data_IF_200046618809
#
_entry.id   IF_200046618809
#
_cell.length_a   1.000
_cell.length_b   1.000
_cell.length_c   1.000
_cell.angle_alpha   90.00
_cell.angle_beta   90.00
_cell.angle_gamma   90.00
#
_symmetry.space_group_name_H-M   'P 1'
#
loop_
_entity.id
_entity.type
_entity.pdbx_description
1 polymer ?
#
# COMPACT_ATOMS: atom_id res chain seq x y z
N UNK A 1 -2.51 19.76 -2.80
CA UNK A 1 -2.10 18.83 -1.99
C UNK A 1 -3.37 18.27 -1.00
N UNK A 2 -3.32 16.82 -0.53
CA UNK A 2 -4.42 16.78 0.31
C UNK A 2 -3.33 16.14 1.59
N UNK A 3 -3.84 17.22 2.44
CA UNK A 3 -3.18 16.91 3.75
C UNK A 3 -3.50 15.91 4.35
N UNK A 4 -4.50 15.54 4.41
CA UNK A 4 -4.92 14.21 5.20
C UNK A 4 -4.06 12.84 4.51
N UNK A 5 -3.51 12.81 3.01
CA UNK A 5 -2.58 11.83 2.32
C UNK A 5 -1.11 11.90 3.15
N UNK A 6 -1.06 13.12 3.38
CA UNK A 6 0.34 13.64 3.11
C UNK A 6 0.61 13.62 4.97
N UNK A 7 -0.24 14.21 5.49
CA UNK A 7 0.02 13.65 7.23
C UNK A 7 -0.10 11.83 7.68
N UNK A 8 -0.93 11.33 6.93
CA UNK A 8 -0.89 9.84 6.74
C UNK A 8 0.45 9.12 6.30
N UNK A 9 1.00 9.58 5.38
CA UNK A 9 2.33 9.31 4.62
C UNK A 9 3.52 9.17 5.23
N UNK A 10 3.91 10.53 5.89
CA UNK A 10 4.47 11.07 6.95
C UNK A 10 4.80 10.26 8.16
N UNK A 11 3.53 10.12 8.85
CA UNK A 11 3.37 9.23 9.88
C UNK A 11 4.05 7.61 9.57
N UNK A 12 3.43 7.22 8.72
CA UNK A 12 4.21 5.64 8.25
C UNK A 12 5.76 5.95 7.77
N UNK A 13 5.92 7.18 7.02
CA UNK A 13 7.56 6.97 7.52
C UNK A 13 8.25 7.34 8.16
N UNK A 14 7.91 8.38 9.07
CA UNK A 14 8.70 8.28 10.89
C UNK A 14 8.69 6.99 11.27
N UNK A 15 7.67 6.22 11.26
CA UNK A 15 7.55 4.58 11.97
C UNK A 15 8.46 3.53 10.99
N UNK A 16 8.39 3.82 9.74
CA UNK A 16 9.51 3.07 9.21
C UNK A 16 10.79 3.48 9.01
N UNK A 17 11.63 4.69 9.44
CA UNK A 17 12.47 5.35 9.43
C UNK A 17 12.87 6.32 8.20
N UNK A 18 12.28 6.29 7.38
CA UNK A 18 12.19 6.87 6.02
C UNK A 18 11.87 8.71 6.33
N UNK A 19 12.71 9.13 5.33
CA UNK A 19 12.32 10.89 4.93
C UNK A 19 11.48 10.56 3.93
N UNK A 20 10.44 11.49 4.21
CA UNK A 20 9.68 12.40 3.14
C UNK A 20 9.96 13.86 2.66
N UNK A 21 9.95 14.38 1.22
CA UNK A 21 9.97 15.52 0.50
C UNK A 21 8.45 15.80 0.10
N UNK A 22 8.05 17.20 0.33
CA UNK A 22 6.71 17.49 -0.78
C UNK A 22 7.59 18.27 -1.74
N UNK A 23 7.09 17.60 -2.68
CA UNK A 23 7.45 18.72 -4.26
C UNK A 23 5.49 19.20 -4.37
N UNK A 24 5.30 20.03 -5.07
CA UNK A 24 4.36 20.22 -5.25
C UNK A 24 2.98 19.76 -4.58
N UNK A 25 1.87 18.92 -5.18
CA UNK A 25 1.70 17.90 -4.84
C UNK A 25 1.69 16.38 -4.30
N UNK A 26 2.92 16.03 -4.57
CA UNK A 26 3.65 14.62 -4.52
C UNK A 26 4.33 14.78 -3.39
N UNK A 27 4.08 13.60 -2.02
CA UNK A 27 4.54 13.29 -1.32
C UNK A 27 6.08 12.11 -1.66
N UNK A 28 7.21 12.67 -2.06
CA UNK A 28 8.43 11.72 -2.28
C UNK A 28 9.27 11.06 -1.23
N UNK A 29 8.89 9.27 -1.25
CA UNK A 29 10.11 8.93 0.00
C UNK A 29 11.10 8.20 -0.70
N UNK A 30 11.82 8.50 -0.24
CA UNK A 30 13.21 7.70 -0.78
C UNK A 30 13.59 6.39 0.07
N UNK A 31 13.37 5.72 -1.18
CA UNK A 31 14.05 3.99 -1.17
C UNK A 31 15.00 4.21 -0.96
N UNK A 32 15.57 3.99 0.01
CA UNK A 32 17.28 3.52 1.39
C UNK A 32 18.40 3.91 0.82
N UNK A 33 19.20 3.42 1.22
CA UNK A 33 20.67 4.25 0.37
C UNK A 33 20.65 3.72 -1.08
N UNK A 34 21.44 4.26 -1.87
CA UNK A 34 22.00 4.47 -3.64
C UNK A 34 21.07 4.38 -4.26
N UNK A 35 20.46 4.57 -4.01
CA UNK A 35 19.05 5.25 -5.23
C UNK A 35 18.87 6.48 -5.35
N UNK A 36 19.50 7.20 -6.50
CA UNK A 36 19.66 8.66 -6.35
C UNK A 36 18.68 9.54 -6.90
N UNK A 37 17.88 8.85 -7.70
CA UNK A 37 16.98 9.46 -8.53
C UNK A 37 15.67 9.01 -8.58
N UNK A 38 15.32 7.83 -8.36
CA UNK A 38 14.15 7.38 -8.02
C UNK A 38 13.50 7.77 -6.68
N UNK A 39 12.32 7.89 -6.72
CA UNK A 39 11.40 8.25 -5.62
C UNK A 39 10.12 7.43 -5.70
N UNK A 40 9.81 6.55 -4.57
CA UNK A 40 8.31 6.23 -4.45
C UNK A 40 7.59 7.14 -4.35
N UNK A 41 6.54 7.81 -4.92
CA UNK A 41 5.75 8.51 -4.72
C UNK A 41 4.01 8.49 -4.71
N UNK A 42 3.74 9.65 -3.76
CA UNK A 42 2.15 9.20 -3.13
C UNK A 42 1.87 10.71 -3.55
N UNK A 43 0.58 10.31 -4.34
CA UNK A 43 -0.17 11.88 -4.57
C UNK A 43 -2.07 11.22 -4.74
N UNK A 44 -2.95 12.48 -5.28
CA UNK A 44 -3.68 12.40 -5.70
C UNK A 44 -4.18 12.18 -7.54
N UNK A 45 -3.98 11.49 -8.24
CA UNK A 45 -4.33 11.38 -9.55
C UNK A 45 -6.17 11.50 -9.66
N UNK A 46 -6.80 12.42 -10.06
CA UNK A 46 -7.83 12.64 -10.59
C UNK A 46 -8.96 12.56 -8.82
N UNK A 47 -9.40 11.87 -8.76
CA UNK A 47 -9.92 10.68 -7.52
C UNK A 47 -9.22 9.86 -6.52
N UNK A 48 -8.46 9.36 -7.27
CA UNK A 48 -7.83 8.20 -6.42
C UNK A 48 -6.50 8.90 -6.20
N UNK A 49 -6.15 8.17 -4.13
CA UNK A 49 -5.35 8.01 -3.50
C UNK A 49 -4.12 7.13 -4.56
N UNK A 50 -2.91 7.53 -4.82
CA UNK A 50 -2.07 6.72 -6.02
C UNK A 50 -0.52 6.98 -5.39
N UNK A 51 -0.12 5.57 -5.64
CA UNK A 51 1.13 5.43 -5.39
C UNK A 51 2.01 5.07 -6.86
N UNK A 52 2.91 5.06 -6.72
CA UNK A 52 3.86 4.81 -8.11
C UNK A 52 5.22 5.71 -7.68
N UNK A 53 6.05 5.82 -8.99
CA UNK A 53 7.35 6.41 -8.72
C UNK A 53 7.68 7.47 -10.02
N UNK A 54 8.68 7.89 -9.00
CA UNK A 54 8.84 9.38 -8.98
C UNK A 54 10.44 9.79 -10.00
N UNK A 55 10.44 9.69 -11.01
CA UNK A 55 12.29 9.68 -11.83
C UNK A 55 12.08 11.06 -13.06
N UNK A 56 13.49 11.36 -12.56
CA UNK A 56 13.54 12.61 -13.73
C UNK A 56 12.77 13.74 -13.67
N UNK A 57 12.34 13.84 -12.19
CA UNK A 57 11.66 15.59 -12.10
C UNK A 57 10.35 14.73 -12.56
N UNK A 58 9.65 13.95 -12.99
CA UNK A 58 8.26 13.98 -13.05
C UNK A 58 7.59 12.60 -12.73
N UNK A 59 6.38 12.97 -11.84
CA UNK A 59 5.40 11.27 -11.85
C UNK A 59 5.24 10.38 -12.56
N UNK A 60 5.53 8.95 -12.93
CA UNK A 60 5.96 8.17 -14.36
C UNK A 60 4.13 7.71 -14.38
N UNK A 61 3.97 7.57 -13.26
CA UNK A 61 2.55 7.36 -13.48
C UNK A 61 1.72 6.54 -11.95
N UNK A 62 0.23 6.33 -11.93
CA UNK A 62 0.32 5.25 -10.48
C UNK A 62 0.10 3.62 -11.11
N UNK A 63 0.70 3.09 -10.11
CA UNK A 63 1.14 1.34 -10.11
C UNK A 63 0.13 0.73 -9.20
N UNK A 64 -0.19 1.50 -8.11
CA UNK A 64 -1.26 1.27 -7.52
C UNK A 64 -2.75 2.63 -7.02
N UNK A 65 -3.75 1.90 -7.13
CA UNK A 65 -4.87 3.59 -6.89
C UNK A 65 -5.90 3.41 -6.19
N UNK A 66 -6.64 3.72 -5.50
CA UNK A 66 -7.82 3.58 -5.07
C UNK A 66 -8.51 4.71 -4.45
N UNK A 67 -9.56 4.80 -4.80
CA UNK A 67 -10.67 6.02 -4.69
C UNK A 67 -11.34 5.83 -3.10
N UNK A 68 -10.95 4.80 -2.48
CA UNK A 68 -10.82 4.95 -0.62
C UNK A 68 -9.77 5.11 -0.24
N UNK A 69 -9.80 6.21 0.68
CA UNK A 69 -8.45 6.38 1.58
C UNK A 69 -8.29 5.11 2.28
N UNK A 70 -9.55 5.12 2.97
CA UNK A 70 -9.30 3.61 3.71
C UNK A 70 -8.35 2.42 3.02
N UNK A 71 -9.05 2.11 1.93
CA UNK A 71 -8.20 0.92 1.15
C UNK A 71 -6.91 1.24 0.84
N UNK A 72 -6.61 2.47 0.66
CA UNK A 72 -5.59 2.89 0.32
C UNK A 72 -4.54 3.06 1.50
N UNK A 73 -4.97 3.39 2.74
CA UNK A 73 -4.21 3.10 3.72
C UNK A 73 -3.73 1.52 4.19
N UNK A 74 -4.38 0.51 4.08
CA UNK A 74 -4.19 -0.12 3.89
C UNK A 74 -3.22 -1.07 2.69
N UNK A 75 -3.01 -0.93 1.96
CA UNK A 75 -1.82 -0.90 1.22
C UNK A 75 -0.82 -0.24 1.47
N UNK A 76 -0.71 1.37 1.71
CA UNK A 76 0.59 1.82 2.21
C UNK A 76 0.85 1.07 3.52
N UNK A 77 -0.05 0.69 4.61
CA UNK A 77 0.57 -0.16 5.74
C UNK A 77 1.41 -1.47 5.33
N UNK A 78 0.18 -2.03 4.30
CA UNK A 78 1.23 -3.31 3.58
C UNK A 78 2.75 -3.28 2.80
N UNK A 79 2.46 -1.80 2.26
CA UNK A 79 3.78 -2.02 1.25
C UNK A 79 4.98 -1.15 2.73
N UNK A 80 4.80 -0.70 3.68
CA UNK A 80 5.57 -0.53 4.56
C UNK A 80 6.21 -1.05 5.61
N UNK A 81 5.43 -2.31 5.83
CA UNK A 81 5.42 -3.11 7.31
C UNK A 81 6.83 -3.56 7.32
N UNK A 82 7.14 -4.04 6.28
CA UNK A 82 8.40 -4.50 6.58
C UNK A 82 9.82 -3.63 7.19
N UNK A 83 9.81 -2.16 6.36
CA UNK A 83 10.47 -1.43 6.66
C UNK A 83 10.06 -0.80 8.63
N UNK A 84 9.06 -0.50 8.57
CA UNK A 84 8.43 -0.43 10.00
C UNK A 84 9.08 -1.23 11.18
N UNK A 85 9.03 -2.79 10.83
CA UNK A 85 9.31 -3.68 11.49
C UNK A 85 10.99 -3.61 12.42
N UNK A 86 11.48 -3.66 10.79
CA UNK A 86 13.45 -2.85 10.71
C UNK A 86 13.16 -1.75 11.61
N UNK A 87 12.88 -0.82 11.80
CA UNK A 87 13.24 0.10 12.08
C UNK A 87 12.75 0.00 13.75
N UNK A 88 11.44 -0.60 14.33
CA UNK A 88 11.53 -0.90 15.64
C UNK A 88 11.99 -2.49 16.40
N UNK A 89 12.98 -2.49 15.30
CA UNK A 89 14.01 -3.85 15.57
C UNK A 89 12.86 -4.82 16.19
N UNK A 90 11.82 -5.36 15.10
CA UNK A 90 10.98 -6.19 15.48
C UNK A 90 11.38 -7.60 14.44
N UNK A 91 11.42 -9.14 15.08
CA UNK A 91 11.51 -9.85 13.83
C UNK A 91 10.76 -9.66 12.30
N UNK A 92 10.97 -10.07 11.26
CA UNK A 92 10.44 -9.81 10.23
C UNK A 92 8.90 -11.09 10.19
N UNK A 93 8.09 -10.58 9.31
CA UNK A 93 6.57 -11.00 8.84
C UNK A 93 7.08 -12.20 8.25
N UNK A 94 6.45 -13.03 8.95
CA UNK A 94 6.33 -14.71 8.33
C UNK A 94 5.01 -14.68 7.95
N UNK A 95 4.65 -13.82 6.46
CA UNK A 95 3.39 -13.99 6.11
C UNK A 95 3.60 -15.55 5.02
N UNK A 96 2.30 -16.09 4.83
CA UNK A 96 2.08 -17.18 3.86
C UNK A 96 2.45 -16.69 2.43
N UNK A 97 2.92 -17.83 1.77
CA UNK A 97 2.94 -17.56 0.16
C UNK A 97 1.25 -17.50 -0.36
N UNK A 98 0.61 -16.06 -0.24
CA UNK A 98 -0.76 -16.15 -1.05
C UNK A 98 -1.05 -16.08 -2.86
N UNK A 99 -1.30 -17.12 -3.23
CA UNK A 99 -1.23 -16.94 -5.06
C UNK A 99 -2.76 -16.51 -5.28
N UNK A 100 -3.93 -16.86 -4.82
CA UNK A 100 -5.04 -17.09 -4.72
C UNK A 100 -5.71 -15.52 -4.39
N UNK A 101 -6.58 -14.43 -4.94
CA UNK A 101 -7.59 -13.98 -3.98
C UNK A 101 -8.13 -14.48 -2.62
N UNK A 102 -8.61 -14.09 -2.16
CA UNK A 102 -9.11 -13.99 -0.26
C UNK A 102 -10.60 -14.72 -1.59
N UNK A 103 -11.62 -15.43 -0.78
CA UNK A 103 -12.40 -16.07 -1.43
C UNK A 103 -14.17 -14.87 -1.85
N UNK A 104 -13.81 -13.92 -1.18
CA UNK A 104 -14.63 -12.68 -0.85
C UNK A 104 -14.62 -11.61 -2.01
N UNK A 105 -13.71 -11.97 -2.59
CA UNK A 105 -13.27 -11.14 -3.60
C UNK A 105 -12.96 -11.62 -5.27
N UNK A 106 -12.52 -11.49 -6.06
CA UNK A 106 -12.06 -11.19 -7.13
C UNK A 106 -11.24 -10.08 -7.52
N UNK A 107 -10.24 -10.40 -8.48
CA UNK A 107 -9.94 -9.90 -9.86
C UNK A 107 -9.77 -9.64 -11.11
N UNK A 108 -10.50 -8.95 -11.97
CA UNK A 108 -10.92 -8.47 -12.73
C UNK A 108 -9.65 -7.90 -14.01
N UNK A 109 -9.35 -8.26 -14.98
CA UNK A 109 -8.27 -7.69 -15.83
C UNK A 109 -9.34 -6.96 -16.97
N UNK A 110 -8.19 -5.56 -17.17
CA UNK A 110 -8.95 -4.60 -17.68
C UNK A 110 -7.52 -3.94 -18.75
N UNK A 111 -8.11 -4.29 -20.02
CA UNK A 111 -7.02 -3.76 -21.12
C UNK A 111 -6.66 -2.38 -21.01
N UNK A 112 -5.25 -2.14 -21.25
CA UNK A 112 -4.40 -2.48 -21.40
C UNK A 112 -3.55 -4.12 -20.36
N UNK A 113 -3.76 -3.07 -19.41
CA UNK A 113 -2.47 -3.46 -18.21
C UNK A 113 -3.21 -3.07 -16.67
N UNK A 114 -4.53 -2.68 -16.79
CA UNK A 114 -5.26 -2.99 -15.23
C UNK A 114 -5.60 -3.71 -15.01
N UNK A 115 -5.24 -4.17 -13.42
CA UNK A 115 -6.15 -5.35 -12.70
C UNK A 115 -7.17 -4.28 -11.62
N UNK A 116 -8.40 -4.56 -11.94
CA UNK A 116 -9.07 -4.21 -10.50
C UNK A 116 -9.35 -5.46 -9.55
N UNK A 117 -9.64 -4.90 -8.31
CA UNK A 117 -10.47 -5.71 -6.83
C UNK A 117 -11.83 -5.83 -6.57
N UNK A 118 -12.57 -6.47 -7.08
CA UNK A 118 -13.98 -6.24 -7.03
C UNK A 118 -14.32 -7.34 -5.64
N UNK A 119 -15.67 -6.75 -4.97
CA UNK A 119 -15.95 -7.77 -4.16
C UNK A 119 -17.35 -8.67 -4.69
N UNK A 120 -17.66 -9.90 -4.06
CA UNK A 120 -19.02 -10.37 -4.74
C UNK A 120 -19.80 -10.56 -3.75
N UNK A 121 -19.64 -10.02 -2.59
CA UNK A 121 -20.82 -9.44 -1.46
C UNK A 121 -21.57 -7.93 -1.76
N UNK A 122 -20.50 -7.20 -2.19
CA UNK A 122 -21.56 -5.60 -2.04
C UNK A 122 -20.19 -5.01 -2.79
N UNK A 123 -20.42 -4.01 -3.99
CA UNK A 123 -19.47 -2.93 -4.22
C UNK A 123 -18.59 -2.40 -3.24
N UNK A 124 -17.19 -2.48 -3.74
CA UNK A 124 -16.11 -1.60 -3.05
C UNK A 124 -15.77 -0.51 -3.85
N UNK A 125 -15.59 0.60 -3.42
CA UNK A 125 -14.38 1.84 -4.33
C UNK A 125 -13.44 1.37 -5.07
N UNK A 126 -13.50 1.91 -6.48
CA UNK A 126 -12.56 1.23 -6.92
C UNK A 126 -11.14 1.29 -6.56
N UNK A 127 -10.50 0.13 -7.07
CA UNK A 127 -9.00 -0.29 -6.18
C UNK A 127 -8.52 -0.80 -7.45
N UNK A 128 -7.43 -0.65 -7.83
CA UNK A 128 -6.69 -0.95 -9.37
C UNK A 128 -5.19 -1.02 -8.97
N UNK A 129 -4.37 -1.75 -9.83
CA UNK A 129 -3.02 -2.04 -9.91
C UNK A 129 -2.35 -2.07 -11.31
N UNK A 130 -1.58 -1.40 -12.01
CA UNK A 130 -0.94 -1.92 -13.33
C UNK A 130 0.06 -2.62 -13.04
N UNK A 131 0.18 -3.44 -14.44
CA UNK A 131 1.41 -4.42 -14.97
C UNK A 131 1.48 -5.84 -13.64
N UNK A 132 0.79 -6.00 -12.38
CA UNK A 132 0.52 -7.05 -11.93
C UNK A 132 -0.44 -7.32 -10.70
N UNK A 133 -1.18 -8.32 -10.31
CA UNK A 133 -2.15 -7.80 -9.73
C UNK A 133 -1.80 -8.73 -8.00
N UNK A 134 -0.10 -8.79 -8.21
CA UNK A 134 -0.27 -9.14 -6.35
C UNK A 134 -0.14 -8.49 -5.56
N UNK A 135 -0.74 -6.68 -5.19
CA UNK A 135 -0.82 -5.89 -4.68
C UNK A 135 -2.16 -6.24 -4.10
N UNK A 136 -3.20 -6.86 -4.86
CA UNK A 136 -4.36 -6.54 -5.30
C UNK A 136 -4.77 -8.10 -4.27
N UNK A 137 -3.82 -9.32 -4.62
CA UNK A 137 -3.94 -10.44 -3.71
C UNK A 137 -3.67 -10.48 -2.70
N UNK A 138 -2.55 -9.75 -1.95
CA UNK A 138 -2.87 -9.59 -0.40
C UNK A 138 -3.65 -8.50 -0.14
N UNK A 139 -3.57 -7.54 -0.35
CA UNK A 139 -4.95 -6.52 -0.20
C UNK A 139 -6.62 -6.91 -0.10
N UNK A 140 -6.75 -8.04 -0.77
CA UNK A 140 -7.84 -8.33 -0.81
C UNK A 140 -7.96 -9.39 0.83
N UNK A 141 -7.16 -9.87 1.21
CA UNK A 141 -6.79 -10.62 2.70
C UNK A 141 -6.87 -9.26 3.87
N UNK A 142 -6.92 -8.04 3.72
CA UNK A 142 -6.68 -7.34 4.66
C UNK A 142 -7.91 -6.57 4.32
N UNK A 143 -9.05 -6.75 3.70
CA UNK A 143 -9.87 -6.14 3.47
C UNK A 143 -11.17 -6.21 4.72
N UNK A 144 -11.29 -7.10 5.36
CA UNK A 144 -11.80 -7.23 6.78
C UNK A 144 -11.27 -6.73 7.61
N UNK A 145 -9.94 -5.88 8.12
CA UNK A 145 -9.08 -5.23 8.77
C UNK A 145 -9.02 -3.66 8.89
N UNK A 146 -9.52 -3.54 9.82
CA UNK A 146 -9.48 -1.73 9.78
C UNK A 146 -7.88 -0.98 9.26
N UNK A 147 -7.73 0.09 8.97
CA UNK A 147 -6.03 0.35 8.75
C UNK A 147 -5.14 0.73 10.24
N UNK A 148 -6.28 0.74 11.28
CA UNK A 148 -5.48 1.33 12.82
C UNK A 148 -5.71 0.19 13.39
N UNK A 149 -6.43 -1.09 13.16
CA UNK A 149 -5.87 -2.62 13.61
C UNK A 149 -4.65 -3.58 12.88
N UNK A 150 -5.15 -2.56 11.84
CA UNK A 150 -3.40 -3.48 10.67
C UNK A 150 -2.45 -2.81 11.15
N UNK A 151 -2.26 -1.70 11.31
CA UNK A 151 -0.99 -0.78 11.44
C UNK A 151 -0.79 -1.72 13.15
N UNK A 152 -1.67 -1.50 13.94
CA UNK A 152 -1.48 -2.47 15.32
C UNK A 152 -0.67 -4.08 15.32
N UNK A 153 -1.53 -4.59 14.66
CA UNK A 153 -0.98 -5.95 14.00
C UNK A 153 0.68 -6.09 13.46
N UNK A 154 0.89 -4.85 12.35
CA UNK A 154 2.41 -4.68 12.30
C UNK A 154 3.40 -4.57 13.34
N UNK A 155 2.76 -3.65 14.33
CA UNK A 155 3.37 -3.54 15.36
C UNK A 155 3.49 -4.04 16.49
N UNK A 156 2.38 -5.61 16.62
CA UNK A 156 2.69 -6.68 17.27
C UNK A 156 4.21 -7.26 17.19
N UNK A 157 5.03 -7.55 18.60
CA UNK A 157 6.04 -8.28 18.40
C UNK A 157 6.47 -9.90 17.50
N UNK A 158 5.49 -10.48 17.94
CA UNK A 158 5.37 -11.86 17.30
C UNK A 158 4.96 -11.75 15.78
N UNK A 159 4.17 -10.58 15.15
CA UNK A 159 3.37 -10.59 14.27
C UNK A 159 3.08 -11.79 13.36
N UNK A 160 2.07 -12.70 14.17
CA UNK A 160 1.29 -13.77 14.72
C UNK A 160 -0.11 -13.23 13.80
N UNK A 161 -0.73 -12.12 13.92
CA UNK A 161 -1.70 -12.03 13.88
C UNK A 161 -1.73 -11.13 12.90
N UNK A 162 -0.57 -10.31 12.25
CA UNK A 162 -0.58 -9.45 10.92
C UNK A 162 -0.96 -11.38 9.44
N UNK A 163 0.12 -12.07 10.07
CA UNK A 163 0.15 -13.43 9.30
C UNK A 163 -1.34 -14.09 9.04
N UNK A 164 -1.79 -14.00 10.58
CA UNK A 164 -2.75 -15.09 10.32
C UNK A 164 -3.97 -14.71 9.31
N UNK A 165 -3.80 -13.04 8.96
CA UNK A 165 -5.10 -12.40 7.99
C UNK A 165 -4.67 -13.19 6.90
N UNK A 166 -3.97 -13.53 6.67
CA UNK A 166 -3.58 -14.51 5.23
C UNK A 166 -3.91 -16.13 5.14
N UNK A 167 -4.63 -16.56 6.06
CA UNK A 167 -4.99 -17.93 6.76
C UNK A 167 -6.28 -18.11 6.24
N UNK A 168 -7.03 -18.49 5.08
CA UNK A 168 -8.34 -18.77 5.04
C UNK A 168 -8.51 -20.27 5.01
#
# INVERSE_FOLDING_TARGET
MNEELAAYITHLCELSGHTTRIDDDVILVKPGEGYTDVYEAFTMVKEYYSFGYFERYSFGGADFGSASFEIFKKFAIMHFAADIRAAHQLPPLTIPAVTDVHPGFSIEFHEPTSYLLTSKASPIPTTYTIFSPNALVSLSYLMGTSSEDLLSLVLEPSGAGYAALFQC
#
